data_IF_356382831203
#
_entry.id   IF_356382831203
#
_cell.length_a   1.000
_cell.length_b   1.000
_cell.length_c   1.000
_cell.angle_alpha   90.00
_cell.angle_beta   90.00
_cell.angle_gamma   90.00
#
_symmetry.space_group_name_H-M   'P 1'
#
loop_
_entity.id
_entity.type
_entity.pdbx_description
1 polymer ?
#
# COMPACT_ATOMS: atom_id res chain seq x y z
N UNK A 1 56.38 -36.18 21.99
CA UNK A 1 55.57 -36.44 21.68
C UNK A 1 54.60 -35.28 21.88
N UNK A 2 54.20 -34.25 21.40
CA UNK A 2 52.56 -33.43 21.56
C UNK A 2 52.52 -32.10 20.78
N UNK A 3 52.61 -32.71 19.48
CA UNK A 3 52.27 -31.66 18.44
C UNK A 3 51.57 -32.32 17.06
N UNK A 4 51.14 -33.50 17.18
CA UNK A 4 50.44 -34.53 16.10
C UNK A 4 48.55 -34.72 16.99
N UNK A 5 48.66 -34.48 17.68
CA UNK A 5 47.14 -34.88 18.11
C UNK A 5 46.05 -34.07 18.28
N UNK A 6 46.03 -32.77 17.45
CA UNK A 6 44.84 -32.04 17.44
C UNK A 6 44.15 -32.13 15.58
N UNK A 7 45.10 -32.78 14.88
CA UNK A 7 44.24 -32.65 13.44
C UNK A 7 43.29 -33.50 13.62
N UNK A 8 42.66 -34.05 14.51
CA UNK A 8 41.33 -35.33 14.45
C UNK A 8 39.95 -34.92 15.21
N UNK A 9 40.00 -33.84 16.23
CA UNK A 9 38.76 -33.98 16.62
C UNK A 9 38.26 -32.69 16.62
N UNK A 10 36.77 -32.76 16.41
CA UNK A 10 35.80 -31.43 16.33
C UNK A 10 35.96 -30.79 17.13
N UNK A 11 35.92 -29.15 16.54
CA UNK A 11 36.02 -27.96 17.26
C UNK A 11 34.71 -28.12 18.18
N UNK A 12 35.80 -27.42 19.18
CA UNK A 12 34.25 -27.02 20.17
C UNK A 12 34.22 -25.87 20.09
N UNK A 13 32.44 -25.64 19.68
CA UNK A 13 31.32 -24.67 19.43
C UNK A 13 30.44 -24.60 20.73
N UNK A 14 30.74 -25.62 22.03
CA UNK A 14 30.06 -25.04 22.75
C UNK A 14 29.73 -23.43 23.29
N UNK A 15 30.37 -22.83 23.11
CA UNK A 15 30.71 -21.25 23.34
C UNK A 15 30.01 -20.66 22.40
N UNK A 16 29.54 -20.87 21.40
CA UNK A 16 28.50 -20.21 20.36
C UNK A 16 27.37 -20.49 20.29
N UNK A 17 26.33 -19.59 19.78
CA UNK A 17 25.08 -20.09 20.01
C UNK A 17 24.30 -21.19 19.30
N UNK A 18 23.77 -21.87 19.11
CA UNK A 18 23.32 -23.58 18.84
C UNK A 18 23.18 -23.00 16.90
N UNK A 19 22.55 -21.88 16.80
CA UNK A 19 22.41 -21.52 15.09
C UNK A 19 23.42 -21.36 14.51
N UNK A 20 24.50 -20.79 15.07
CA UNK A 20 25.96 -20.67 14.94
C UNK A 20 26.71 -21.73 14.23
N UNK A 21 26.69 -22.71 15.91
CA UNK A 21 26.88 -24.28 15.42
C UNK A 21 25.93 -25.03 14.34
N UNK A 22 24.64 -24.72 14.02
CA UNK A 22 24.60 -25.77 13.26
C UNK A 22 24.64 -24.89 11.97
N UNK A 23 25.11 -23.52 11.48
CA UNK A 23 25.01 -22.81 10.10
C UNK A 23 26.85 -23.68 10.07
N UNK A 24 27.50 -23.55 11.13
CA UNK A 24 29.19 -24.20 10.66
C UNK A 24 28.89 -25.26 10.37
N UNK A 25 28.43 -26.32 11.21
CA UNK A 25 28.09 -27.83 10.76
C UNK A 25 27.44 -27.76 9.68
N UNK A 26 26.15 -27.21 8.76
CA UNK A 26 25.30 -27.44 7.47
C UNK A 26 26.84 -27.30 6.48
N UNK A 27 27.31 -25.78 6.73
CA UNK A 27 28.41 -25.34 5.40
C UNK A 27 29.33 -26.40 4.97
N UNK A 28 30.21 -27.05 5.97
CA UNK A 28 30.94 -27.56 5.90
C UNK A 28 30.64 -29.24 5.92
N UNK A 29 29.51 -29.42 5.79
CA UNK A 29 29.10 -30.79 5.85
C UNK A 29 29.88 -31.78 4.77
N UNK A 30 29.85 -31.18 3.65
CA UNK A 30 30.10 -31.60 2.51
C UNK A 30 31.90 -31.31 2.09
N UNK A 31 32.81 -31.29 2.82
CA UNK A 31 33.95 -31.24 2.32
C UNK A 31 34.65 -32.71 2.82
N UNK A 32 34.10 -34.12 2.55
CA UNK A 32 34.40 -34.70 2.25
C UNK A 32 34.88 -35.71 3.52
N UNK A 33 36.20 -35.74 3.22
CA UNK A 33 36.77 -36.48 5.02
C UNK A 33 36.95 -35.75 6.31
N UNK A 34 36.33 -36.55 7.47
CA UNK A 34 36.20 -35.86 8.63
C UNK A 34 37.20 -34.33 8.98
N UNK A 35 38.79 -34.72 8.74
CA UNK A 35 39.75 -33.35 8.89
C UNK A 35 39.26 -32.37 7.90
N UNK A 36 38.92 -32.77 6.96
CA UNK A 36 38.16 -31.52 5.64
C UNK A 36 37.25 -30.63 6.30
N UNK A 37 35.84 -31.20 7.12
CA UNK A 37 35.31 -31.05 7.75
C UNK A 37 35.51 -30.07 8.60
N UNK A 38 36.20 -31.02 9.67
CA UNK A 38 37.15 -30.02 11.06
C UNK A 38 37.75 -29.03 10.96
N UNK A 39 38.36 -28.43 9.73
CA UNK A 39 39.25 -27.86 9.18
C UNK A 39 38.68 -26.81 8.87
N UNK A 40 37.36 -26.92 8.12
CA UNK A 40 36.76 -25.88 7.76
C UNK A 40 35.60 -25.07 8.81
N UNK A 41 35.24 -26.51 9.85
CA UNK A 41 34.24 -26.05 10.79
C UNK A 41 35.49 -24.93 11.80
N UNK A 42 36.79 -25.07 11.57
CA UNK A 42 37.99 -24.44 12.56
C UNK A 42 38.00 -23.15 12.08
N UNK A 43 38.14 -23.36 10.99
CA UNK A 43 38.13 -21.76 10.15
C UNK A 43 36.92 -21.11 10.10
N UNK A 44 35.85 -21.26 9.82
CA UNK A 44 34.87 -20.67 10.30
C UNK A 44 34.24 -19.90 11.93
N UNK A 45 34.67 -20.92 12.75
CA UNK A 45 34.88 -20.62 13.88
C UNK A 45 35.99 -19.59 14.32
N UNK A 46 36.73 -19.79 13.86
CA UNK A 46 38.14 -18.68 14.24
C UNK A 46 37.55 -17.29 13.34
N UNK A 47 36.75 -17.22 12.34
CA UNK A 47 36.60 -16.29 11.70
C UNK A 47 35.38 -14.97 12.60
N UNK A 48 34.39 -16.29 13.22
CA UNK A 48 33.16 -15.96 13.95
C UNK A 48 33.46 -15.25 15.23
N UNK A 49 34.53 -15.88 16.02
CA UNK A 49 35.31 -15.51 16.95
C UNK A 49 36.34 -14.15 16.77
N UNK A 50 37.04 -14.21 15.69
CA UNK A 50 37.71 -13.04 15.47
C UNK A 50 36.73 -11.30 15.24
N UNK A 51 35.93 -12.12 14.84
CA UNK A 51 34.51 -11.11 14.69
C UNK A 51 34.23 -10.54 16.05
N UNK A 52 34.89 -10.93 17.09
CA UNK A 52 34.01 -11.03 18.50
C UNK A 52 32.69 -11.49 18.52
N UNK A 53 32.90 -11.98 19.33
CA UNK A 53 31.41 -12.72 20.56
C UNK A 53 31.23 -11.17 21.01
N UNK A 54 30.05 -10.87 20.08
CA UNK A 54 29.30 -9.76 20.38
C UNK A 54 28.51 -9.24 19.19
N UNK A 55 28.90 -9.52 18.25
CA UNK A 55 28.33 -9.16 16.79
C UNK A 55 26.69 -8.91 17.00
N UNK A 56 26.42 -10.12 17.66
CA UNK A 56 24.50 -10.03 17.79
C UNK A 56 24.31 -9.87 19.00
N UNK A 57 25.29 -9.24 20.23
CA UNK A 57 25.05 -9.37 21.82
C UNK A 57 24.13 -8.70 21.95
N UNK A 58 23.77 -7.86 21.42
CA UNK A 58 22.20 -7.01 21.62
C UNK A 58 21.02 -7.12 20.53
N UNK A 59 21.49 -7.53 19.25
CA UNK A 59 20.44 -7.94 18.48
C UNK A 59 19.58 -9.40 18.81
N UNK A 60 18.25 -9.23 18.74
CA UNK A 60 17.26 -9.85 18.96
C UNK A 60 17.45 -10.82 17.90
N UNK A 61 16.56 -12.66 18.16
CA UNK A 61 16.97 -13.72 17.91
C UNK A 61 16.26 -13.08 16.25
N UNK A 62 14.89 -13.01 16.11
CA UNK A 62 14.31 -11.92 15.05
C UNK A 62 14.76 -11.47 14.15
N UNK A 63 15.75 -10.29 14.75
CA UNK A 63 16.70 -9.11 14.12
C UNK A 63 17.58 -10.07 12.99
N UNK A 64 18.36 -10.97 13.89
CA UNK A 64 19.69 -11.97 13.58
C UNK A 64 19.24 -12.61 12.61
N UNK A 65 17.86 -13.53 12.71
CA UNK A 65 17.67 -14.37 11.54
C UNK A 65 17.15 -13.45 10.38
N UNK A 66 16.72 -12.35 10.51
CA UNK A 66 16.07 -11.45 9.41
C UNK A 66 17.68 -11.17 8.27
N UNK A 67 18.65 -10.39 9.32
CA UNK A 67 19.61 -10.10 8.95
C UNK A 67 20.31 -11.07 7.69
N UNK A 68 20.50 -12.67 8.54
CA UNK A 68 20.99 -14.16 7.99
C UNK A 68 20.16 -14.24 6.51
N UNK A 69 18.67 -14.25 6.57
CA UNK A 69 18.32 -14.74 5.97
C UNK A 69 18.87 -12.98 4.10
N UNK A 70 18.50 -11.94 4.79
CA UNK A 70 18.77 -10.67 3.71
C UNK A 70 20.08 -11.24 2.96
N UNK A 71 21.32 -12.17 3.94
CA UNK A 71 22.60 -11.93 3.26
C UNK A 71 22.96 -13.33 2.89
N UNK A 72 21.87 -14.38 2.67
CA UNK A 72 22.46 -15.47 2.15
C UNK A 72 22.85 -15.86 0.80
N UNK A 73 22.52 -14.67 0.39
CA UNK A 73 22.86 -14.90 -0.93
C UNK A 73 23.95 -14.19 -1.87
N UNK A 74 24.85 -13.78 -0.89
CA UNK A 74 25.89 -12.95 -1.50
C UNK A 74 26.78 -13.56 -2.28
N UNK A 75 26.99 -15.23 -2.35
CA UNK A 75 27.89 -15.88 -2.93
C UNK A 75 29.11 -16.31 -2.30
N UNK A 76 29.67 -15.22 -2.20
CA UNK A 76 30.83 -16.06 -1.15
C UNK A 76 31.39 -16.02 0.41
N UNK A 77 31.37 -16.44 0.98
CA UNK A 77 31.58 -16.79 2.50
C UNK A 77 31.99 -14.93 3.53
N UNK A 78 32.74 -14.52 2.79
CA UNK A 78 33.58 -13.18 3.18
C UNK A 78 32.21 -12.03 2.94
N UNK A 79 32.04 -12.16 1.95
CA UNK A 79 30.92 -11.54 1.23
C UNK A 79 29.56 -11.61 1.78
N UNK A 80 28.68 -12.66 2.07
CA UNK A 80 28.03 -12.95 3.20
C UNK A 80 28.55 -12.37 4.51
N UNK A 81 29.51 -12.32 5.26
CA UNK A 81 29.97 -12.18 6.23
C UNK A 81 30.04 -10.23 6.26
N UNK A 82 30.38 -9.84 4.84
CA UNK A 82 30.36 -8.84 5.13
C UNK A 82 29.38 -7.73 4.81
N UNK A 83 28.24 -8.39 4.47
CA UNK A 83 26.62 -8.14 4.63
C UNK A 83 26.12 -7.72 6.03
N UNK A 84 26.44 -9.06 6.65
CA UNK A 84 25.89 -9.13 8.24
C UNK A 84 26.73 -8.11 9.01
N UNK A 85 28.11 -7.76 8.77
CA UNK A 85 28.87 -6.64 8.54
C UNK A 85 28.19 -5.29 9.01
N UNK A 86 27.41 -5.09 8.02
CA UNK A 86 27.05 -3.88 7.77
C UNK A 86 25.43 -3.64 7.90
N UNK A 87 24.65 -4.71 8.14
CA UNK A 87 23.06 -4.61 8.41
C UNK A 87 22.91 -4.84 9.78
N UNK A 88 23.66 -5.04 10.85
CA UNK A 88 24.38 -5.01 12.36
C UNK A 88 24.29 -3.79 12.38
N UNK A 89 25.19 -3.20 11.37
CA UNK A 89 25.48 -1.47 11.69
C UNK A 89 24.73 -0.53 11.79
N UNK A 90 23.90 -1.19 10.44
CA UNK A 90 22.76 -0.33 10.13
C UNK A 90 21.32 -0.49 11.32
N UNK A 91 21.26 -1.52 11.76
CA UNK A 91 20.45 -1.84 12.69
C UNK A 91 21.00 -1.31 14.23
N UNK A 92 21.91 -1.45 14.74
CA UNK A 92 22.51 -0.13 15.70
C UNK A 92 22.15 1.38 15.61
N UNK A 93 22.29 1.81 14.37
CA UNK A 93 21.88 3.32 14.24
C UNK A 93 20.78 3.75 14.04
N UNK A 94 19.93 2.59 13.79
CA UNK A 94 18.51 3.00 13.81
C UNK A 94 17.92 2.38 14.95
N UNK A 95 18.29 1.92 15.55
CA UNK A 95 17.57 0.97 17.16
C UNK A 95 16.38 0.06 16.53
N UNK A 96 16.21 -0.01 17.63
CA UNK A 96 14.31 -0.87 17.56
C UNK A 96 13.26 -0.65 16.33
N UNK A 97 12.72 -1.73 16.66
CA UNK A 97 11.36 -1.64 15.78
C UNK A 97 10.54 -0.34 16.50
N UNK A 98 9.91 0.60 15.55
CA UNK A 98 9.10 1.91 16.26
C UNK A 98 7.87 1.12 17.19
N UNK A 99 7.58 1.72 18.01
CA UNK A 99 6.53 1.52 18.98
C UNK A 99 5.36 2.11 18.10
N UNK A 100 4.57 1.20 18.02
CA UNK A 100 2.99 1.29 17.10
C UNK A 100 2.08 1.11 18.09
N UNK A 101 1.94 0.62 19.41
CA UNK A 101 1.06 0.39 20.14
C UNK A 101 -0.38 1.28 20.60
N UNK A 102 -0.13 1.94 20.54
CA UNK A 102 -0.67 3.43 20.42
C UNK A 102 -1.86 3.81 18.89
N UNK A 103 -1.56 3.05 18.07
CA UNK A 103 -2.10 2.55 16.51
C UNK A 103 -3.05 1.35 16.58
N UNK A 104 -4.14 1.52 15.69
CA UNK A 104 -5.42 1.01 15.64
C UNK A 104 -5.00 -0.36 15.51
N UNK A 105 -5.14 -1.24 15.35
CA UNK A 105 -4.48 -3.16 14.83
C UNK A 105 -4.43 -3.08 13.76
N UNK A 106 -5.34 -2.67 12.67
CA UNK A 106 -5.33 -2.50 11.52
C UNK A 106 -4.05 -1.60 10.74
N UNK A 107 -4.13 -0.58 11.09
CA UNK A 107 -3.32 0.58 10.91
C UNK A 107 -1.67 0.42 11.41
N UNK A 108 -1.45 -0.60 12.26
CA UNK A 108 -0.28 -1.47 12.47
C UNK A 108 -0.05 -2.15 11.58
N UNK A 109 -1.04 -3.16 11.26
CA UNK A 109 -0.69 -4.31 10.13
C UNK A 109 -0.63 -3.77 8.54
N UNK A 110 -1.20 -2.64 8.72
CA UNK A 110 -0.76 -2.40 7.06
C UNK A 110 0.45 -1.81 7.10
N UNK A 111 0.57 -0.87 8.18
CA UNK A 111 2.37 -0.66 8.13
C UNK A 111 3.19 -1.88 7.98
N UNK A 112 3.46 -2.82 8.94
CA UNK A 112 4.05 -3.64 8.73
C UNK A 112 3.93 -4.92 7.38
N UNK A 113 2.63 -4.83 7.18
CA UNK A 113 2.75 -5.33 5.73
C UNK A 113 3.24 -4.51 4.35
N UNK A 114 3.13 -3.17 4.67
CA UNK A 114 3.31 -2.60 3.37
C UNK A 114 5.64 -2.28 3.48
N UNK A 115 5.58 -2.83 4.31
CA UNK A 115 7.03 -2.37 4.93
C UNK A 115 7.82 -4.32 4.62
N UNK A 116 7.00 -4.98 4.74
CA UNK A 116 7.65 -6.53 5.21
C UNK A 116 8.89 -6.75 3.78
N UNK A 117 9.05 -6.07 2.95
CA UNK A 117 9.55 -6.49 1.37
C UNK A 117 10.33 -5.81 1.92
N UNK A 118 11.11 -5.35 2.72
CA UNK A 118 12.34 -4.07 2.23
C UNK A 118 13.69 -5.24 2.92
N UNK A 119 13.52 -6.13 3.03
CA UNK A 119 14.57 -6.79 3.39
C UNK A 119 15.16 -7.12 4.59
N UNK A 120 16.36 -6.13 5.01
CA UNK A 120 16.86 -6.69 6.06
C UNK A 120 16.57 -6.16 7.62
N UNK A 121 15.79 -6.43 8.61
CA UNK A 121 15.22 -5.53 9.52
C UNK A 121 15.93 -4.27 9.42
N UNK A 122 16.60 -3.59 9.20
CA UNK A 122 17.09 -2.35 9.49
C UNK A 122 16.41 -1.70 8.55
N UNK A 123 16.29 -1.93 7.03
CA UNK A 123 15.16 -1.02 6.03
C UNK A 123 13.89 -1.34 6.49
N UNK A 124 13.62 -2.54 7.37
CA UNK A 124 11.97 -2.14 7.23
C UNK A 124 11.54 -1.52 8.58
N UNK A 125 12.61 -1.61 9.57
CA UNK A 125 12.37 -0.53 10.74
C UNK A 125 12.34 1.37 10.01
N UNK A 126 12.83 1.17 8.99
CA UNK A 126 12.87 2.81 8.42
C UNK A 126 11.77 2.83 7.53
N UNK A 127 11.53 2.05 6.75
CA UNK A 127 10.49 2.05 6.08
C UNK A 127 9.39 2.27 7.49
N UNK A 128 9.26 1.11 8.33
CA UNK A 128 8.18 1.56 9.72
C UNK A 128 7.87 2.87 10.20
N UNK A 129 9.50 3.38 10.39
CA UNK A 129 9.29 4.70 11.01
C UNK A 129 8.87 5.69 10.42
N UNK A 130 9.33 6.01 8.65
CA UNK A 130 8.93 6.77 8.28
C UNK A 130 7.38 6.61 7.71
N UNK A 131 6.98 5.49 7.82
CA UNK A 131 5.02 5.46 7.58
C UNK A 131 4.33 5.37 8.44
N UNK A 132 4.88 5.58 9.91
CA UNK A 132 4.52 5.96 11.27
C UNK A 132 4.37 7.56 11.20
N UNK A 133 5.39 8.20 10.90
CA UNK A 133 5.54 9.71 10.99
C UNK A 133 4.62 10.32 9.80
N UNK A 134 4.38 9.65 8.58
CA UNK A 134 3.68 10.21 7.66
C UNK A 134 1.95 9.96 8.42
N UNK A 135 1.86 8.98 9.01
CA UNK A 135 0.83 8.78 9.47
C UNK A 135 0.16 9.39 10.53
N UNK A 136 1.06 9.85 11.81
CA UNK A 136 1.00 10.90 12.54
C UNK A 136 1.05 12.13 12.18
N UNK A 137 1.85 12.86 10.92
CA UNK A 137 1.82 13.72 10.09
C UNK A 137 0.11 14.47 9.41
N UNK A 138 -0.34 13.38 9.57
CA UNK A 138 -1.51 13.96 8.64
C UNK A 138 -2.82 13.55 9.93
N UNK A 139 -2.45 12.93 10.68
CA UNK A 139 -3.36 12.63 11.95
C UNK A 139 -3.60 10.92 11.76
N UNK A 140 -3.40 10.22 13.07
CA UNK A 140 -3.41 9.09 12.78
C UNK A 140 -5.06 8.19 12.86
N UNK A 141 -5.86 8.90 13.07
CA UNK A 141 -7.39 8.53 12.90
C UNK A 141 -7.96 8.58 11.58
N UNK A 142 -8.66 7.63 11.20
CA UNK A 142 -9.12 7.23 10.13
C UNK A 142 -10.12 9.06 9.57
N UNK A 143 -10.33 9.05 8.63
CA UNK A 143 -10.94 10.68 8.22
C UNK A 143 -12.41 10.20 8.38
N UNK A 144 -13.03 11.51 9.20
CA UNK A 144 -14.41 11.32 9.07
C UNK A 144 -15.72 11.33 8.39
N UNK A 145 -16.29 9.94 7.79
CA UNK A 145 -17.34 9.86 6.50
C UNK A 145 -18.93 9.66 6.78
N UNK A 146 -18.65 10.52 8.20
CA UNK A 146 -20.37 10.31 9.07
C UNK A 146 -21.12 11.17 8.65
N UNK A 147 -21.16 12.02 7.71
CA UNK A 147 -22.02 13.16 6.87
C UNK A 147 -22.02 13.06 5.57
N UNK A 148 -21.35 11.65 5.07
CA UNK A 148 -21.87 11.00 3.51
C UNK A 148 -22.47 9.75 4.25
N UNK A 149 -23.19 9.75 2.60
CA UNK A 149 -24.01 8.74 2.37
C UNK A 149 -22.91 7.41 2.43
N UNK A 150 -23.67 6.05 2.58
CA UNK A 150 -22.93 4.96 3.18
C UNK A 150 -22.08 4.53 1.41
N UNK A 151 -23.43 4.88 0.30
CA UNK A 151 -22.55 4.50 -0.86
C UNK A 151 -21.44 5.24 -1.42
N UNK A 152 -21.52 6.58 -1.18
CA UNK A 152 -20.01 7.46 -1.03
C UNK A 152 -19.33 6.91 -0.40
N UNK A 153 -19.63 6.81 0.78
CA UNK A 153 -18.47 5.97 2.01
C UNK A 153 -17.73 4.93 0.90
N UNK A 154 -18.63 3.84 0.69
CA UNK A 154 -17.95 2.60 0.00
C UNK A 154 -17.25 3.17 -0.96
N UNK A 155 -17.58 3.96 -1.92
CA UNK A 155 -16.53 4.45 -2.95
C UNK A 155 -15.64 4.99 -3.03
N UNK A 156 -15.43 5.79 -1.70
CA UNK A 156 -13.84 6.71 -1.27
C UNK A 156 -12.93 6.04 -0.82
N UNK A 157 -14.15 4.24 0.55
CA UNK A 157 -12.96 3.56 0.57
C UNK A 157 -12.66 2.39 -0.57
N UNK A 158 -13.46 2.41 -1.15
CA UNK A 158 -12.86 1.12 -2.61
C UNK A 158 -11.58 1.78 -3.32
N UNK A 159 -11.99 3.13 -3.88
CA UNK A 159 -11.07 3.94 -4.45
C UNK A 159 -9.64 3.89 -3.95
N UNK A 160 -9.76 3.85 -2.71
CA UNK A 160 -8.56 4.22 -1.71
C UNK A 160 -8.06 2.65 -1.10
N UNK A 161 -8.43 1.63 -1.40
CA UNK A 161 -8.19 0.47 -1.23
C UNK A 161 -7.17 -0.07 -1.78
N UNK A 162 -5.62 -0.27 -1.01
CA UNK A 162 -4.44 -1.18 -1.72
C UNK A 162 -3.46 0.64 -1.98
N UNK A 163 -3.83 1.33 -2.03
CA UNK A 163 -2.71 2.72 -1.82
C UNK A 163 -1.92 2.52 -0.78
N UNK A 164 -0.50 1.96 -1.00
CA UNK A 164 0.85 1.51 -0.11
C UNK A 164 0.23 1.20 1.25
N UNK A 165 0.38 2.16 2.53
CA UNK A 165 0.47 2.20 3.85
C UNK A 165 -0.81 2.99 4.63
N UNK A 166 -1.28 2.83 5.19
CA UNK A 166 -2.68 3.19 6.10
C UNK A 166 -2.37 5.07 5.95
N UNK A 167 -0.92 5.33 5.82
CA UNK A 167 -1.05 6.86 5.31
C UNK A 167 -1.35 7.29 4.13
N UNK A 168 -0.82 6.61 3.15
CA UNK A 168 -1.44 7.13 1.76
C UNK A 168 -2.73 6.80 1.32
N UNK A 169 -3.71 5.45 2.47
CA UNK A 169 -5.15 5.60 2.39
C UNK A 169 -5.77 6.54 2.71
N UNK A 170 -5.50 6.63 4.20
CA UNK A 170 -5.82 8.26 4.68
C UNK A 170 -5.50 9.28 4.22
N UNK A 171 -4.81 9.54 3.54
CA UNK A 171 -4.78 11.16 2.71
C UNK A 171 -5.73 10.73 1.43
N UNK A 172 -5.51 9.95 0.51
CA UNK A 172 -6.73 9.46 -0.44
C UNK A 172 -7.59 10.08 -0.21
N UNK A 173 -8.43 9.29 1.18
CA UNK A 173 -9.70 9.33 1.50
C UNK A 173 -9.85 10.96 1.80
N UNK A 174 -8.83 11.48 2.56
CA UNK A 174 -9.30 13.14 3.03
C UNK A 174 -9.30 13.20 1.83
N UNK A 175 -8.52 13.35 0.52
CA UNK A 175 -8.81 14.22 -0.95
C UNK A 175 -9.66 14.09 -1.31
N UNK A 176 -10.33 12.67 -1.40
CA UNK A 176 -11.40 12.30 -2.21
C UNK A 176 -12.94 13.08 -0.77
N UNK A 177 -12.78 13.02 0.43
CA UNK A 177 -13.99 13.58 0.65
C UNK A 177 -13.96 15.07 0.76
N UNK A 178 -12.46 15.43 0.72
CA UNK A 178 -12.37 17.31 0.45
C UNK A 178 -13.08 17.44 -0.88
N UNK A 179 -12.80 16.87 -1.83
CA UNK A 179 -13.40 16.83 -3.41
C UNK A 179 -14.88 17.15 -2.68
N UNK A 180 -15.50 15.94 -2.39
CA UNK A 180 -16.90 15.91 -2.18
C UNK A 180 -17.61 16.40 -1.54
N UNK A 181 -17.12 17.04 -0.52
CA UNK A 181 -17.68 18.52 0.63
C UNK A 181 -17.89 19.48 -0.59
N UNK A 182 -16.19 19.98 -1.27
CA UNK A 182 -15.85 21.14 -1.40
C UNK A 182 -17.10 21.49 -2.76
N UNK A 183 -17.67 19.87 -3.63
CA UNK A 183 -18.87 19.82 -4.47
C UNK A 183 -20.46 19.98 -4.13
N UNK A 184 -20.24 20.32 -2.57
CA UNK A 184 -21.54 20.70 -1.59
C UNK A 184 -21.54 22.02 -1.68
N UNK A 185 -20.08 22.66 -1.76
CA UNK A 185 -20.14 24.15 -1.90
C UNK A 185 -20.53 24.98 -3.51
N UNK A 186 -20.00 24.11 -4.07
CA UNK A 186 -20.54 24.76 -5.60
C UNK A 186 -21.72 25.87 -6.13
N UNK A 187 -21.66 26.63 -5.40
CA UNK A 187 -22.84 27.90 -5.66
C UNK A 187 -23.24 28.15 -7.42
N UNK A 188 -22.17 27.72 -8.33
CA UNK A 188 -22.37 27.98 -9.58
C UNK A 188 -23.10 26.44 -10.22
N UNK A 189 -23.40 26.13 -9.70
CA UNK A 189 -24.72 24.79 -10.10
C UNK A 189 -25.97 25.03 -9.23
N UNK A 190 -26.04 26.39 -8.63
CA UNK A 190 -27.78 26.55 -7.87
C UNK A 190 -28.64 27.12 -8.63
N UNK A 191 -28.18 26.83 -10.10
CA UNK A 191 -29.45 27.20 -10.98
C UNK A 191 -30.33 25.76 -11.85
N UNK A 192 -29.44 24.76 -11.56
CA UNK A 192 -29.69 23.29 -11.74
C UNK A 192 -31.10 22.83 -10.48
N UNK A 193 -31.61 21.52 -11.47
CA UNK A 193 -32.09 20.65 -10.49
C UNK A 193 -31.29 20.31 -9.41
N UNK A 194 -31.92 19.47 -8.30
CA UNK A 194 -30.90 18.12 -7.37
C UNK A 194 -30.75 17.39 -8.11
N UNK A 195 -31.46 16.71 -9.34
CA UNK A 195 -31.47 15.55 -10.11
C UNK A 195 -30.33 15.50 -11.38
N UNK A 196 -30.16 16.78 -12.00
CA UNK A 196 -29.32 17.43 -12.59
C UNK A 196 -27.95 17.24 -11.83
N UNK A 197 -27.94 17.81 -10.51
CA UNK A 197 -26.88 18.25 -10.29
C UNK A 197 -26.08 16.76 -9.76
N UNK A 198 -26.76 16.20 -9.17
CA UNK A 198 -26.62 14.44 -8.97
C UNK A 198 -26.23 13.78 -10.02
N UNK A 199 -27.24 14.04 -11.53
CA UNK A 199 -25.98 13.36 -12.48
C UNK A 199 -24.91 13.16 -13.16
N UNK A 200 -24.60 15.16 -12.49
CA UNK A 200 -23.24 15.41 -13.16
C UNK A 200 -22.13 15.02 -12.05
N UNK A 201 -22.59 14.86 -11.16
CA UNK A 201 -21.80 14.48 -10.10
C UNK A 201 -21.17 13.02 -10.35
N UNK A 202 -21.82 11.93 -10.52
CA UNK A 202 -22.19 10.92 -10.76
C UNK A 202 -21.03 10.46 -11.96
N UNK A 203 -21.44 11.03 -13.37
CA UNK A 203 -19.87 10.98 -14.24
C UNK A 203 -19.08 11.03 -13.91
N UNK A 204 -19.36 12.34 -13.49
CA UNK A 204 -17.61 13.02 -13.06
C UNK A 204 -16.91 12.31 -12.05
N UNK A 205 -17.68 11.77 -10.91
CA UNK A 205 -16.96 10.27 -10.30
C UNK A 205 -16.62 9.13 -10.52
N UNK A 206 -17.57 8.73 -11.69
CA UNK A 206 -16.83 7.37 -12.46
C UNK A 206 -15.97 7.56 -13.19
N UNK A 207 -15.33 8.75 -14.17
CA UNK A 207 -14.25 9.01 -14.91
C UNK A 207 -12.96 9.08 -14.30
N UNK A 208 -12.77 8.75 -12.85
CA UNK A 208 -11.28 8.44 -12.35
C UNK A 208 -11.40 9.44 -12.03
N UNK A 209 -11.68 10.90 -12.01
CA UNK A 209 -10.52 12.08 -11.94
C UNK A 209 -10.17 12.09 -10.73
N UNK A 210 -8.92 12.63 -11.16
CA UNK A 210 -7.49 13.67 -9.56
C UNK A 210 -8.85 15.05 -9.65
N UNK A 211 -8.37 15.84 -8.15
CA UNK A 211 -9.40 16.77 -7.84
C UNK A 211 -9.35 17.90 -9.03
N UNK A 212 -8.12 18.23 -9.96
CA UNK A 212 -8.18 19.30 -11.26
C UNK A 212 -9.46 18.67 -11.68
N UNK A 213 -8.84 16.84 -12.55
CA UNK A 213 -9.97 16.86 -13.53
C UNK A 213 -11.62 16.76 -13.13
N UNK A 214 -11.83 16.82 -11.99
CA UNK A 214 -13.24 16.83 -11.58
C UNK A 214 -13.97 17.69 -11.04
N UNK A 215 -13.42 18.88 -10.44
CA UNK A 215 -13.66 20.22 -10.53
C UNK A 215 -14.05 20.64 -12.70
N UNK A 216 -13.06 20.29 -13.31
CA UNK A 216 -12.59 20.43 -15.08
C UNK A 216 -14.25 19.66 -15.47
N UNK A 217 -14.33 18.38 -15.11
CA UNK A 217 -15.79 17.45 -15.62
C UNK A 217 -16.78 18.62 -15.16
N UNK A 218 -17.25 18.17 -13.95
CA UNK A 218 -18.27 19.13 -13.45
C UNK A 218 -18.43 20.24 -14.39
N UNK A 219 -18.05 21.67 -14.87
CA UNK A 219 -17.75 22.46 -15.80
C UNK A 219 -18.10 22.32 -16.82
N UNK A 220 -17.40 21.28 -17.75
CA UNK A 220 -18.13 20.51 -19.13
C UNK A 220 -19.46 20.08 -19.05
N UNK A 221 -19.49 19.05 -18.24
CA UNK A 221 -21.06 18.94 -18.27
C UNK A 221 -21.84 20.03 -17.81
N UNK A 222 -21.93 20.42 -16.93
CA UNK A 222 -22.78 21.81 -16.57
C UNK A 222 -22.97 22.50 -18.15
N UNK A 223 -21.76 22.76 -18.84
CA UNK A 223 -21.72 23.77 -19.86
C UNK A 223 -22.50 23.33 -21.02
N UNK A 224 -22.16 21.74 -20.97
CA UNK A 224 -22.89 20.98 -21.80
C UNK A 224 -24.45 20.74 -20.74
N UNK A 225 -24.76 20.69 -20.35
CA UNK A 225 -26.10 20.51 -19.76
C UNK A 225 -27.14 21.45 -20.25
N UNK A 226 -26.32 23.19 -20.12
CA UNK A 226 -26.57 24.92 -20.08
C UNK A 226 -27.24 24.61 -21.52
N UNK A 227 -26.40 24.12 -22.73
CA UNK A 227 -26.29 24.53 -24.14
C UNK A 227 -27.28 23.41 -24.70
N UNK A 228 -28.05 22.04 -23.98
CA UNK A 228 -28.77 21.39 -24.50
C UNK A 228 -29.88 21.65 -24.09
N UNK A 229 -30.11 22.61 -22.46
CA UNK A 229 -31.32 22.88 -22.24
C UNK A 229 -31.98 21.73 -21.01
N UNK A 230 -32.99 22.28 -20.47
CA UNK A 230 -33.70 21.31 -19.57
C UNK A 230 -34.26 20.25 -20.02
N UNK A 231 -35.21 19.16 -19.09
CA UNK A 231 -35.67 17.91 -20.04
C UNK A 231 -36.97 18.23 -21.15
N UNK A 232 -36.67 17.80 -22.58
CA UNK A 232 -37.73 17.58 -22.97
C UNK A 232 -39.08 17.32 -22.49
N UNK A 233 -40.35 18.56 -22.83
CA UNK A 233 -41.34 18.31 -22.44
C UNK A 233 -42.38 17.16 -23.40
N UNK A 234 -42.59 15.67 -22.38
CA UNK A 234 -43.56 14.80 -22.90
C UNK A 234 -44.78 14.55 -22.53
N UNK A 235 -45.29 16.20 -22.14
CA UNK A 235 -46.85 15.93 -21.20
C UNK A 235 -47.61 15.60 -22.41
N UNK A 236 -47.58 15.79 -23.92
CA UNK A 236 -48.29 15.86 -24.89
C UNK A 236 -48.13 14.14 -25.52
N UNK A 237 -47.35 13.55 -24.80
CA UNK A 237 -47.68 11.34 -25.40
C UNK A 237 -47.85 11.03 -24.39
N UNK A 238 -48.29 9.70 -24.97
CA UNK A 238 -48.96 8.49 -23.62
C UNK A 238 -47.87 8.37 -22.83
N UNK A 239 -48.34 7.97 -21.64
CA UNK A 239 -47.51 7.44 -20.86
C UNK A 239 -46.62 6.41 -20.95
N UNK A 240 -46.96 5.73 -22.11
CA UNK A 240 -46.51 4.50 -22.58
C UNK A 240 -45.51 4.85 -23.37
N UNK A 241 -45.64 5.54 -23.88
CA UNK A 241 -44.41 6.18 -24.94
C UNK A 241 -43.07 7.09 -24.36
N UNK A 242 -43.56 7.74 -23.15
CA UNK A 242 -43.01 8.78 -22.38
C UNK A 242 -41.63 7.45 -21.76
N UNK A 243 -42.66 6.30 -21.33
CA UNK A 243 -41.68 5.10 -20.46
C UNK A 243 -40.61 4.56 -21.29
N UNK A 244 -41.13 4.68 -22.45
CA UNK A 244 -40.39 4.01 -23.88
C UNK A 244 -38.93 4.95 -23.84
N UNK A 245 -39.01 6.01 -24.03
CA UNK A 245 -38.23 6.97 -24.36
C UNK A 245 -37.22 7.00 -23.28
N UNK A 246 -37.58 7.02 -22.21
CA UNK A 246 -37.18 7.00 -20.75
C UNK A 246 -36.17 6.06 -20.54
N UNK A 247 -36.94 4.63 -20.32
CA UNK A 247 -35.99 3.29 -20.92
C UNK A 247 -34.72 3.43 -22.18
N UNK A 248 -35.35 4.04 -23.00
CA UNK A 248 -34.41 3.89 -24.09
C UNK A 248 -33.00 4.52 -23.76
N UNK A 249 -33.29 5.96 -23.47
CA UNK A 249 -32.04 6.56 -23.25
C UNK A 249 -31.39 6.80 -21.59
N UNK A 250 -32.00 6.29 -20.66
CA UNK A 250 -31.44 6.12 -19.37
C UNK A 250 -30.09 6.08 -19.20
N UNK A 251 -29.19 5.30 -19.96
CA UNK A 251 -27.91 4.80 -19.92
C UNK A 251 -26.83 5.52 -20.70
N UNK A 252 -27.39 7.15 -21.34
CA UNK A 252 -26.31 8.07 -21.97
C UNK A 252 -25.82 8.62 -21.41
N UNK A 253 -25.55 8.46 -20.60
CA UNK A 253 -23.81 9.09 -19.32
C UNK A 253 -24.69 10.50 -18.25
N UNK A 254 -24.21 11.47 -19.08
CA UNK A 254 -24.49 12.93 -18.45
C UNK A 254 -25.55 13.36 -18.52
N UNK A 255 -26.73 13.65 -17.75
CA UNK A 255 -27.79 14.79 -17.95
C UNK A 255 -28.19 14.91 -19.16
N UNK A 256 -26.97 15.91 -19.40
CA UNK A 256 -27.37 16.67 -21.09
C UNK A 256 -27.40 15.45 -22.19
N UNK A 257 -26.51 14.37 -21.92
CA UNK A 257 -26.71 13.24 -23.39
C UNK A 257 -27.89 12.21 -23.28
N UNK A 258 -28.71 12.34 -21.81
CA UNK A 258 -30.21 11.74 -21.49
C UNK A 258 -30.70 12.80 -22.25
N UNK A 259 -30.96 14.09 -21.66
CA UNK A 259 -32.11 14.55 -22.26
C UNK A 259 -31.67 14.67 -24.41
N UNK A 260 -30.66 14.97 -24.27
CA UNK A 260 -30.03 14.85 -26.08
C UNK A 260 -31.07 13.76 -26.85
N UNK A 261 -30.82 12.82 -25.95
CA UNK A 261 -31.33 11.32 -26.47
C UNK A 261 -32.85 11.88 -26.72
N UNK A 262 -33.51 12.22 -25.15
CA UNK A 262 -34.68 12.08 -25.42
C UNK A 262 -35.54 13.32 -25.81
N UNK A 263 -35.46 14.04 -26.61
CA UNK A 263 -35.37 15.21 -27.72
C UNK A 263 -35.49 14.59 -29.05
N UNK A 264 -34.17 13.88 -29.45
CA UNK A 264 -34.44 12.92 -30.62
C UNK A 264 -35.21 11.84 -31.10
N UNK A 265 -35.57 10.84 -29.70
CA UNK A 265 -36.75 10.26 -29.85
C UNK A 265 -38.05 10.75 -29.82
N UNK A 266 -38.19 11.91 -29.27
CA UNK A 266 -39.56 12.32 -28.97
C UNK A 266 -39.53 13.13 -30.56
N UNK A 267 -38.92 13.55 -31.33
CA UNK A 267 -38.80 14.34 -32.27
C UNK A 267 -38.99 12.94 -33.86
N UNK A 268 -38.71 11.81 -33.25
CA UNK A 268 -39.00 10.56 -33.98
C UNK A 268 -40.55 10.39 -34.09
N UNK A 269 -41.71 10.16 -32.41
CA UNK A 269 -42.49 10.17 -32.13
C UNK A 269 -43.33 11.21 -33.51
N UNK A 270 -42.99 12.24 -33.03
CA UNK A 270 -43.72 13.17 -33.85
C UNK A 270 -43.84 13.03 -35.01
N UNK A 271 -43.04 12.89 -36.05
CA UNK A 271 -43.16 12.76 -37.28
C UNK A 271 -43.90 12.07 -37.84
N UNK A 272 -44.88 10.75 -37.12
CA UNK A 272 -45.83 10.51 -37.34
C UNK A 272 -47.08 10.71 -36.82
#
# INVERSE_FOLDING_TARGET
MSKLKQIGSAPDMSDIFAWDQAYIIDACKDRGSPANVYSCQRERLSNLKSLGFGYYADTSAVDRAGIIDACKNQGSPANVESCQSEEVSKLKQIGSAPDMSDLFAWDRAGIIDACKDQGSPANVYRCQKEELSKLKRIGAAPPDMSDISAVDRAGIIDACKGWGSPADVYFCQREKLSMLRGTDSASYMDDISDADRAGIIDICRYRGSLADDYSSCQRKELNKLRRTGPAPDMSDISDADRARIIDACRNEGSPADVYSCQGEELSKLRRF
#
